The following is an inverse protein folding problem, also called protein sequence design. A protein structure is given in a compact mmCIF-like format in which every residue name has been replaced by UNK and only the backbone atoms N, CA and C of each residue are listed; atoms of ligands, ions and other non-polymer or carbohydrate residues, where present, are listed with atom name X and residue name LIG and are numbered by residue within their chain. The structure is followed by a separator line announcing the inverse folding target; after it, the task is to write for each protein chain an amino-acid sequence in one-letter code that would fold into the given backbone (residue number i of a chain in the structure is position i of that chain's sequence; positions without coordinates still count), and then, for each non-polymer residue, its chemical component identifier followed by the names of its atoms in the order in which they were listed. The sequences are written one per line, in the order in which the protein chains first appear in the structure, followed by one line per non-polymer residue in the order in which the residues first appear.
data_IF_805463636856
#
_entry.id   IF_805463636856
#
_cell.length_a   1.000
_cell.length_b   1.000
_cell.length_c   1.000
_cell.angle_alpha   90.00
_cell.angle_beta   90.00
_cell.angle_gamma   90.00
#
_symmetry.space_group_name_H-M   'P 1'
#
loop_
_entity.id
_entity.type
_entity.pdbx_description
1 polymer ?
#
# COMPACT_ATOMS: atom_id res chain seq x y z
N UNK A 1 11.07 -7.64 -19.78
CA UNK A 1 11.31 -6.52 -19.59
C UNK A 1 12.69 -5.18 -19.65
N UNK A 2 13.39 -5.59 -17.93
CA UNK A 2 14.63 -5.30 -17.89
C UNK A 2 15.72 -6.33 -19.40
N UNK A 3 15.43 -6.95 -19.52
CA UNK A 3 16.84 -7.60 -20.42
C UNK A 3 16.22 -6.95 -21.97
N UNK A 4 15.14 -7.05 -22.26
CA UNK A 4 14.97 -6.40 -23.75
C UNK A 4 15.56 -4.90 -23.34
N UNK A 5 14.89 -4.10 -22.72
CA UNK A 5 15.82 -2.80 -22.57
C UNK A 5 17.28 -2.61 -22.72
N UNK A 6 17.64 -3.69 -22.28
CA UNK A 6 19.17 -3.29 -22.77
C UNK A 6 19.73 -3.84 -23.89
N UNK A 7 19.07 -4.49 -24.23
CA UNK A 7 19.16 -4.94 -25.75
C UNK A 7 18.80 -4.00 -27.02
N UNK A 8 17.66 -3.01 -26.54
CA UNK A 8 16.85 -1.80 -27.03
C UNK A 8 17.21 -0.57 -27.15
N UNK A 9 17.61 -0.32 -26.35
CA UNK A 9 18.20 1.03 -25.68
C UNK A 9 19.52 1.37 -24.65
N UNK A 10 20.98 0.78 -25.25
CA UNK A 10 21.85 1.13 -24.36
C UNK A 10 22.19 2.65 -23.89
N UNK A 11 21.37 3.47 -24.51
CA UNK A 11 21.61 4.84 -24.00
C UNK A 11 20.54 5.15 -23.04
N UNK A 12 19.71 4.57 -22.38
CA UNK A 12 19.01 4.59 -21.43
C UNK A 12 19.17 5.63 -20.30
N UNK A 13 18.79 6.78 -19.79
CA UNK A 13 19.42 7.59 -18.76
C UNK A 13 18.96 7.28 -17.43
N UNK A 14 17.71 6.58 -17.24
CA UNK A 14 17.33 6.57 -15.77
C UNK A 14 16.03 5.34 -15.74
N UNK A 15 15.89 4.65 -15.39
CA UNK A 15 15.04 3.69 -15.00
C UNK A 15 14.70 3.49 -13.82
N UNK A 16 13.11 3.69 -13.66
CA UNK A 16 12.54 4.25 -12.36
C UNK A 16 11.64 2.63 -12.09
N UNK A 17 11.96 1.68 -10.98
CA UNK A 17 11.15 0.89 -10.87
C UNK A 17 10.26 1.22 -9.69
N UNK A 18 9.18 1.23 -10.13
CA UNK A 18 7.81 1.60 -8.77
C UNK A 18 7.70 0.12 -8.13
N UNK A 19 8.27 0.50 -7.04
CA UNK A 19 7.82 -0.82 -6.01
C UNK A 19 7.29 -0.63 -4.87
N UNK A 20 6.90 -0.87 -3.74
CA UNK A 20 6.32 -0.72 -2.47
C UNK A 20 7.09 -1.11 -0.95
N UNK A 21 6.33 -0.27 -0.20
CA UNK A 21 6.89 -0.50 1.22
C UNK A 21 6.22 -1.97 1.91
N UNK A 22 5.26 -2.49 0.86
CA UNK A 22 5.18 -3.90 0.97
C UNK A 22 5.95 -4.79 1.03
N UNK A 23 6.87 -4.80 0.35
CA UNK A 23 8.05 -5.46 -0.53
C UNK A 23 9.45 -5.09 0.82
N UNK A 24 9.40 -4.57 1.78
CA UNK A 24 9.79 -4.57 2.83
C UNK A 24 9.44 -5.22 4.01
N UNK A 25 8.00 -4.76 3.89
CA UNK A 25 6.99 -5.80 4.87
C UNK A 25 6.90 -4.16 6.09
N UNK A 26 6.64 -5.66 7.81
CA UNK A 26 6.01 -4.68 9.01
C UNK A 26 6.91 -4.33 9.50
N UNK A 27 7.10 -2.82 10.24
CA UNK A 27 7.94 -2.48 10.88
C UNK A 27 7.71 -3.45 12.33
N UNK A 28 8.78 -3.67 12.87
CA UNK A 28 9.13 -4.55 13.94
C UNK A 28 10.16 -4.04 15.12
N UNK A 29 10.46 -2.56 14.73
CA UNK A 29 11.50 -2.50 15.80
C UNK A 29 10.87 -0.86 15.78
N UNK A 30 11.20 -0.38 17.16
CA UNK A 30 11.26 1.20 17.39
C UNK A 30 10.90 1.87 16.37
N UNK A 31 12.25 2.35 15.64
CA UNK A 31 12.29 3.19 14.74
C UNK A 31 11.77 2.86 13.62
N UNK A 32 11.55 3.91 12.57
CA UNK A 32 11.07 3.14 11.04
C UNK A 32 11.91 2.80 10.35
N UNK A 33 11.31 2.11 9.81
CA UNK A 33 12.16 1.08 8.67
C UNK A 33 13.25 2.11 7.21
N UNK A 34 14.38 1.86 7.16
CA UNK A 34 15.02 2.36 6.31
C UNK A 34 15.51 1.82 4.87
N UNK A 35 15.79 2.09 3.75
CA UNK A 35 15.73 1.76 3.01
C UNK A 35 17.16 0.57 2.91
N UNK A 36 18.02 0.24 3.88
CA UNK A 36 19.17 -0.43 3.84
C UNK A 36 18.46 -1.54 5.05
N UNK A 37 17.18 -1.49 5.39
CA UNK A 37 16.45 -2.96 6.48
C UNK A 37 16.61 -4.06 5.71
N UNK A 38 16.50 -5.24 6.23
CA UNK A 38 16.13 -6.52 5.73
C UNK A 38 14.75 -6.50 5.36
N UNK A 39 14.01 -6.86 3.87
CA UNK A 39 12.80 -6.78 3.85
C UNK A 39 12.18 -8.48 4.54
N UNK A 40 10.47 -8.55 4.93
CA UNK A 40 10.32 -9.21 5.26
C UNK A 40 8.83 -9.47 4.87
N UNK A 41 8.53 -9.23 3.44
CA UNK A 41 7.19 -9.29 3.07
C UNK A 41 6.40 -10.91 3.77
N UNK A 42 5.53 -10.51 4.31
CA UNK A 42 4.35 -10.95 4.95
C UNK A 42 3.17 -11.00 4.22
N UNK A 43 3.27 -11.04 2.78
CA UNK A 43 2.12 -11.26 1.75
C UNK A 43 2.08 -11.43 0.78
N UNK A 44 1.13 -12.36 -0.56
CA UNK A 44 1.73 -12.47 -1.83
C UNK A 44 2.20 -11.37 -2.78
N UNK A 45 1.45 -10.35 -2.02
CA UNK A 45 1.60 -8.62 -2.74
C UNK A 45 3.02 -8.64 -2.82
N UNK A 46 2.99 -8.05 -1.47
CA UNK A 46 4.46 -7.76 -0.79
C UNK A 46 5.33 -8.75 -1.55
N UNK A 47 5.12 -10.01 -1.12
CA UNK A 47 6.46 -11.26 -1.61
C UNK A 47 6.65 -11.02 -3.32
N UNK A 48 5.54 -10.62 -4.10
CA UNK A 48 5.70 -10.67 -5.43
C UNK A 48 6.62 -8.88 -5.67
N UNK A 49 6.51 -8.12 -5.48
CA UNK A 49 7.04 -7.10 -5.30
C UNK A 49 8.85 -7.21 -4.88
N UNK A 50 8.83 -7.81 -3.81
CA UNK A 50 10.08 -7.82 -3.05
C UNK A 50 10.71 -9.23 -4.27
N UNK A 51 10.44 -9.68 -4.55
CA UNK A 51 11.20 -10.74 -5.52
C UNK A 51 10.89 -10.38 -7.35
N UNK A 52 10.37 -9.15 -7.60
CA UNK A 52 10.53 -8.30 -8.67
C UNK A 52 11.97 -7.52 -8.44
N UNK A 53 11.73 -6.89 -6.64
CA UNK A 53 13.40 -6.22 -6.89
C UNK A 53 14.62 -6.94 -6.86
N UNK A 54 14.43 -7.90 -6.61
CA UNK A 54 15.50 -8.81 -6.56
C UNK A 54 16.07 -9.14 -8.06
N UNK A 55 15.16 -9.57 -8.69
CA UNK A 55 15.31 -9.66 -10.00
C UNK A 55 16.18 -8.45 -10.58
N UNK A 56 15.43 -7.00 -10.22
CA UNK A 56 15.67 -5.88 -11.19
C UNK A 56 17.32 -5.59 -10.58
N UNK A 57 17.39 -6.19 -8.90
CA UNK A 57 18.95 -5.56 -8.69
C UNK A 57 19.95 -6.22 -9.36
N UNK A 58 19.62 -7.80 -9.88
CA UNK A 58 20.49 -8.28 -10.81
C UNK A 58 20.98 -7.40 -12.04
N UNK A 59 20.12 -6.56 -12.43
CA UNK A 59 20.78 -5.43 -13.15
C UNK A 59 20.93 -4.23 -12.98
N UNK A 60 21.18 -3.55 -11.73
CA UNK A 60 21.34 -2.49 -11.69
C UNK A 60 23.18 -2.23 -12.08
N UNK A 61 23.60 -2.96 -12.12
CA UNK A 61 25.10 -2.59 -12.63
C UNK A 61 25.75 -2.85 -14.38
N UNK A 62 23.88 -2.61 -14.61
CA UNK A 62 23.91 -2.60 -16.50
C UNK A 62 22.83 -1.29 -16.91
N UNK A 63 22.02 -1.27 -16.10
CA UNK A 63 20.77 -0.20 -16.88
C UNK A 63 21.45 0.71 -15.23
N UNK A 64 21.14 2.37 -15.63
CA UNK A 64 20.20 2.85 -14.60
C UNK A 64 19.37 2.93 -13.74
N UNK A 65 19.39 2.01 -12.87
CA UNK A 65 18.39 1.41 -12.50
C UNK A 65 18.00 2.00 -11.00
N UNK A 66 16.90 2.77 -10.61
CA UNK A 66 16.55 3.06 -9.12
C UNK A 66 15.38 2.27 -8.84
N UNK A 67 15.45 1.45 -8.21
CA UNK A 67 13.96 0.96 -6.84
C UNK A 67 13.66 2.04 -5.69
N UNK A 68 12.46 1.97 -6.44
CA UNK A 68 11.81 2.98 -4.76
C UNK A 68 10.53 2.66 -4.41
N UNK A 69 10.36 2.24 -3.27
CA UNK A 69 9.36 1.84 -2.32
C UNK A 69 8.70 2.73 -1.87
N UNK A 70 7.64 3.11 -2.53
CA UNK A 70 6.44 4.11 -1.96
C UNK A 70 5.41 3.50 -0.60
N UNK A 71 5.22 4.24 0.24
CA UNK A 71 3.85 4.42 1.36
C UNK A 71 2.94 3.87 0.77
N UNK A 72 1.59 3.83 1.83
CA UNK A 72 0.46 3.73 0.98
C UNK A 72 -0.12 5.51 0.55
N UNK A 73 -0.33 5.33 -0.66
CA UNK A 73 -0.97 6.37 -0.65
C UNK A 73 -2.59 6.53 -0.94
N UNK A 74 -2.78 8.07 -0.50
CA UNK A 74 -4.49 8.45 -0.29
C UNK A 74 -4.65 9.70 -1.10
N UNK A 75 -5.98 9.93 -1.65
CA UNK A 75 -6.74 11.27 -2.47
C UNK A 75 -7.58 11.17 -3.18
N UNK A 76 -8.01 11.65 -4.17
CA UNK A 76 -9.26 11.90 -4.94
C UNK A 76 -9.65 10.96 -5.94
N UNK A 77 -8.52 9.96 -6.26
CA UNK A 77 -8.99 8.74 -7.04
C UNK A 77 -9.10 7.87 -6.32
N UNK A 78 -8.12 7.74 -5.44
CA UNK A 78 -8.11 6.30 -4.79
C UNK A 78 -9.50 6.08 -3.76
N UNK A 79 -10.39 6.09 -4.25
CA UNK A 79 -11.76 6.41 -3.40
C UNK A 79 -12.80 5.35 -4.06
N UNK A 80 -12.01 4.08 -4.58
CA UNK A 80 -12.71 2.94 -4.83
C UNK A 80 -13.50 2.49 -3.44
N UNK A 81 -14.25 1.27 -3.27
CA UNK A 81 -14.49 0.64 -2.05
C UNK A 81 -13.28 0.35 -1.07
N UNK A 82 -12.76 1.53 -0.81
CA UNK A 82 -11.11 1.88 0.31
C UNK A 82 -11.88 2.41 1.87
N UNK A 83 -11.08 1.68 2.20
CA UNK A 83 -11.26 2.05 4.01
C UNK A 83 -11.43 3.27 4.39
N UNK A 84 -10.87 4.25 3.72
CA UNK A 84 -10.81 6.12 3.68
C UNK A 84 -12.08 6.39 3.38
N UNK A 85 -12.92 5.58 2.18
CA UNK A 85 -14.35 6.46 1.43
C UNK A 85 -15.01 5.98 2.88
N UNK A 86 -14.67 4.88 3.48
CA UNK A 86 -15.76 4.56 4.26
C UNK A 86 -15.71 4.76 5.57
N UNK A 87 -14.04 5.31 6.22
CA UNK A 87 -14.23 6.30 7.44
C UNK A 87 -14.77 7.48 7.25
N UNK A 88 -14.89 8.36 5.62
CA UNK A 88 -15.71 9.05 5.74
C UNK A 88 -16.74 9.61 5.92
N UNK A 89 -17.41 8.30 5.00
CA UNK A 89 -19.13 7.84 5.27
C UNK A 89 -19.77 8.12 6.58
N UNK A 90 -18.86 7.44 7.77
CA UNK A 90 -18.93 6.76 8.88
C UNK A 90 -18.77 8.63 9.38
N UNK A 91 -18.01 9.25 9.70
CA UNK A 91 -17.92 10.32 10.05
C UNK A 91 -18.74 11.65 9.72
N UNK A 92 -20.00 11.02 8.52
CA UNK A 92 -20.63 11.94 8.21
C UNK A 92 -21.75 11.14 8.57
N UNK A 93 -21.96 10.32 9.56
CA UNK A 93 -23.18 10.39 9.91
C UNK A 93 -23.22 10.32 11.37
N UNK A 94 -21.95 11.33 11.80
CA UNK A 94 -21.56 10.92 13.74
C UNK A 94 -20.84 9.45 14.29
N UNK A 95 -20.67 8.45 13.11
CA UNK A 95 -20.30 7.17 13.55
C UNK A 95 -18.86 7.22 13.88
N UNK A 96 -18.16 7.52 14.43
CA UNK A 96 -17.19 7.37 15.00
C UNK A 96 -16.44 5.80 14.44
N UNK A 97 -15.73 5.36 13.64
CA UNK A 97 -15.51 3.76 13.44
C UNK A 97 -14.25 3.95 14.66
N UNK A 98 -14.81 3.12 15.54
CA UNK A 98 -13.68 2.54 16.94
C UNK A 98 -13.17 1.27 16.12
N UNK A 99 -12.25 1.39 16.30
CA UNK A 99 -11.49 -0.25 16.22
C UNK A 99 -11.90 -0.88 16.99
N UNK A 100 -12.89 -2.05 16.54
CA UNK A 100 -13.86 -2.99 17.67
C UNK A 100 -12.07 -3.62 17.81
N UNK A 101 -12.08 -4.42 19.03
CA UNK A 101 -11.23 -5.21 19.77
C UNK A 101 -10.90 -6.61 18.62
N UNK A 102 -9.76 -6.74 18.46
CA UNK A 102 -8.84 -7.54 17.62
C UNK A 102 -9.47 -8.97 17.58
N UNK A 103 -10.09 -9.52 18.62
CA UNK A 103 -11.08 -10.78 18.96
C UNK A 103 -12.27 -10.75 18.16
N UNK A 104 -12.97 -9.32 18.56
CA UNK A 104 -14.72 -9.44 17.62
C UNK A 104 -14.09 -9.43 16.24
N UNK A 105 -13.10 -9.04 15.56
CA UNK A 105 -13.31 -9.06 14.04
C UNK A 105 -12.58 -10.56 13.87
N UNK A 106 -11.44 -11.03 14.75
CA UNK A 106 -11.73 -12.53 14.12
C UNK A 106 -13.05 -13.43 14.26
N UNK A 107 -13.37 -13.32 15.54
CA UNK A 107 -14.54 -14.18 15.01
C UNK A 107 -15.41 -14.02 14.35
N UNK A 108 -15.85 -12.54 14.40
CA UNK A 108 -16.50 -12.20 12.85
C UNK A 108 -16.44 -12.62 11.77
N UNK A 109 -14.94 -12.43 11.29
CA UNK A 109 -14.77 -13.33 9.98
C UNK A 109 -14.86 -15.08 9.92
N UNK A 110 -14.31 -15.13 11.18
CA UNK A 110 -14.69 -17.05 11.51
C UNK A 110 -15.92 -17.71 10.92
N UNK A 111 -17.03 -16.57 11.80
CA UNK A 111 -18.67 -16.83 11.40
C UNK A 111 -18.63 -16.35 9.89
N UNK A 112 -18.24 -15.48 9.09
CA UNK A 112 -18.69 -15.05 7.82
C UNK A 112 -18.16 -16.46 7.23
N UNK A 113 -17.40 -16.51 7.47
CA UNK A 113 -16.17 -17.59 7.33
C UNK A 113 -17.25 -19.65 6.97
N UNK A 114 -17.66 -19.68 7.91
CA UNK A 114 -18.31 -21.13 8.51
C UNK A 114 -19.76 -20.98 7.49
N UNK A 115 -20.17 -19.78 7.81
CA UNK A 115 -21.62 -19.41 6.55
C UNK A 115 -21.19 -19.53 5.43
N UNK A 116 -20.23 -19.27 4.58
CA UNK A 116 -20.27 -19.35 2.90
C UNK A 116 -19.70 -20.85 3.47
N UNK A 117 -18.72 -21.50 3.75
CA UNK A 117 -18.49 -22.49 3.79
C UNK A 117 -19.99 -23.71 3.78
N UNK A 118 -21.30 -23.21 4.39
CA UNK A 118 -21.97 -23.81 4.67
C UNK A 118 -22.74 -23.84 3.31
N UNK A 119 -23.40 -22.53 2.77
CA UNK A 119 -23.50 -22.72 1.05
C UNK A 119 -22.60 -22.72 -0.02
N UNK A 120 -21.98 -23.00 0.52
CA UNK A 120 -21.10 -23.80 -0.48
C UNK A 120 -20.12 -22.72 -1.44
N UNK A 121 -20.16 -21.56 -1.11
CA UNK A 121 -19.36 -20.40 -1.82
C UNK A 121 -17.90 -20.61 -1.69
N UNK A 122 -17.53 -20.16 -2.17
CA UNK A 122 -15.83 -20.46 -2.26
C UNK A 122 -14.97 -18.91 -1.09
N UNK A 123 -14.43 -19.61 -0.40
CA UNK A 123 -13.72 -18.73 0.95
C UNK A 123 -13.33 -17.90 0.61
N UNK A 124 -11.95 -17.89 -1.01
CA UNK A 124 -11.02 -17.39 -1.16
C UNK A 124 -10.63 -15.65 -0.84
N UNK A 125 -9.82 -15.20 0.41
CA UNK A 125 -9.35 -13.73 0.62
C UNK A 125 -9.95 -13.12 2.31
N UNK A 126 -10.12 -13.94 3.10
CA UNK A 126 -10.53 -13.29 4.21
C UNK A 126 -9.78 -13.67 4.98
N UNK A 127 -8.83 -14.43 5.23
CA UNK A 127 -7.77 -15.16 5.78
C UNK A 127 -6.71 -14.06 6.12
N UNK A 128 -6.53 -13.84 4.06
CA UNK A 128 -5.57 -13.11 4.36
C UNK A 128 -6.00 -11.44 4.58
N UNK A 129 -6.70 -11.07 5.03
CA UNK A 129 -7.14 -9.86 5.14
C UNK A 129 -6.94 -9.85 6.90
N UNK A 130 -7.01 -10.71 7.49
CA UNK A 130 -6.58 -10.90 8.78
C UNK A 130 -5.26 -10.63 9.03
N UNK A 131 -4.21 -11.19 8.73
CA UNK A 131 -3.26 -11.21 8.70
C UNK A 131 -2.79 -9.81 8.15
N UNK A 132 -3.21 -9.15 7.27
CA UNK A 132 -3.37 -7.31 7.37
C UNK A 132 -3.63 -6.87 8.42
N UNK A 133 -4.11 -7.19 9.19
CA UNK A 133 -4.57 -6.31 10.75
C UNK A 133 -3.69 -6.93 12.24
N UNK A 134 -2.84 -8.44 11.44
CA UNK A 134 -1.48 -8.60 12.79
C UNK A 134 -0.64 -7.36 12.84
N UNK A 135 -0.37 -6.57 11.73
CA UNK A 135 1.02 -5.71 11.90
C UNK A 135 0.43 -4.47 12.31
N UNK A 136 0.33 -3.81 13.22
CA UNK A 136 0.56 -2.29 13.17
C UNK A 136 1.15 -1.09 12.72
N UNK A 137 2.21 -1.46 12.43
CA UNK A 137 3.48 -0.42 12.17
C UNK A 137 3.96 -0.94 10.94
N UNK A 138 4.01 0.00 10.26
CA UNK A 138 4.61 0.27 9.12
C UNK A 138 5.36 1.16 8.64
N UNK A 139 5.94 2.05 9.38
CA UNK A 139 6.23 3.32 9.04
C UNK A 139 7.28 2.94 8.73
N UNK A 140 8.04 3.79 7.15
CA UNK A 140 8.78 3.85 7.10
C UNK A 140 9.78 5.39 6.84
N UNK A 141 11.13 5.46 6.81
CA UNK A 141 12.04 6.41 6.38
C UNK A 141 12.39 6.90 5.14
N UNK A 142 11.83 7.94 5.02
CA UNK A 142 12.42 8.75 4.18
C UNK A 142 13.67 9.68 3.58
N UNK A 143 14.56 8.90 5.00
CA UNK A 143 15.75 9.63 5.16
C UNK A 143 16.69 9.66 3.31
N UNK A 144 16.60 8.58 3.14
CA UNK A 144 17.72 8.12 1.67
C UNK A 144 17.30 8.92 0.29
N UNK A 145 15.43 9.17 0.23
CA UNK A 145 15.07 10.15 -0.94
C UNK A 145 15.44 11.49 -0.46
N UNK A 146 15.41 11.83 0.24
CA UNK A 146 15.64 13.16 1.35
C UNK A 146 17.55 13.36 1.15
N UNK A 147 18.39 12.32 1.34
CA UNK A 147 19.72 12.71 0.97
C UNK A 147 19.67 12.84 -0.26
N UNK A 148 19.41 11.52 -1.40
CA UNK A 148 19.73 11.61 -2.74
C UNK A 148 19.40 12.62 -3.71
N UNK A 149 17.31 12.78 -3.25
CA UNK A 149 16.98 13.76 -4.17
C UNK A 149 16.30 14.94 -3.89
N UNK A 150 16.84 15.03 -2.58
CA UNK A 150 15.93 16.37 -1.89
C UNK A 150 14.75 16.49 -1.65
N UNK A 151 14.09 14.73 -1.28
CA UNK A 151 12.90 14.81 -1.37
C UNK A 151 12.24 15.30 -0.01
N UNK A 152 11.15 15.89 0.27
CA UNK A 152 10.50 17.08 1.48
C UNK A 152 9.13 16.39 1.19
N UNK A 153 7.63 15.87 1.47
CA UNK A 153 6.57 15.59 1.85
C UNK A 153 6.05 17.47 1.89
N UNK A 154 5.32 18.01 0.35
CA UNK A 154 5.18 19.38 0.58
C UNK A 154 3.62 19.55 1.22
N UNK A 155 2.79 18.53 1.30
CA UNK A 155 1.56 18.39 1.88
C UNK A 155 1.59 17.68 3.40
N UNK A 156 1.38 18.47 4.55
CA UNK A 156 0.84 17.58 5.80
C UNK A 156 -0.34 16.75 5.63
N UNK A 157 -0.52 15.44 6.45
CA UNK A 157 -1.02 14.87 6.60
C UNK A 157 -2.36 15.23 6.89
N UNK A 158 -3.01 15.94 7.72
CA UNK A 158 -4.06 17.11 7.66
C UNK A 158 -4.50 17.83 6.75
N UNK A 159 -3.54 18.43 5.75
CA UNK A 159 -3.93 18.98 4.37
C UNK A 159 -4.53 18.27 3.35
N UNK A 160 -3.85 16.61 3.09
CA UNK A 160 -3.66 16.21 2.24
C UNK A 160 -5.48 15.35 2.62
N UNK A 161 -5.69 15.47 3.71
CA UNK A 161 -6.86 14.76 4.46
C UNK A 161 -8.12 15.35 4.15
N UNK A 162 -8.18 17.04 4.06
CA UNK A 162 -8.78 17.87 4.15
C UNK A 162 -8.94 18.18 2.60
N UNK A 163 -8.49 18.26 1.65
CA UNK A 163 -8.44 18.05 0.13
C UNK A 163 -8.89 17.13 -0.15
N UNK A 164 -8.68 15.81 0.81
CA UNK A 164 -8.94 14.55 -0.25
C UNK A 164 -10.78 14.77 0.19
N UNK A 165 -11.18 14.85 1.47
CA UNK A 165 -12.39 15.00 1.61
C UNK A 165 -13.00 16.10 1.26
N UNK A 166 -12.69 17.49 0.89
CA UNK A 166 -13.39 18.53 -0.13
C UNK A 166 -13.87 17.92 -1.42
N UNK A 167 -12.52 17.03 -2.42
CA UNK A 167 -12.90 16.77 -3.19
C UNK A 167 -13.98 15.71 -3.74
N UNK A 168 -14.22 14.81 -2.41
CA UNK A 168 -15.03 13.84 -2.40
C UNK A 168 -16.46 14.59 -2.15
N UNK A 169 -16.58 15.39 -1.47
CA UNK A 169 -17.93 16.76 -1.22
C UNK A 169 -18.57 17.28 -2.89
N UNK A 170 -16.86 17.22 -3.19
CA UNK A 170 -17.49 18.28 -4.95
C UNK A 170 -18.00 16.77 -5.84
N UNK A 171 -17.78 15.94 -6.02
CA UNK A 171 -17.66 14.75 -7.03
C UNK A 171 -18.19 13.05 -6.09
N UNK A 172 -19.28 14.00 -5.28
CA UNK A 172 -20.13 12.48 -4.99
C UNK A 172 -21.16 11.38 -5.82
N UNK A 173 -20.52 10.27 -5.83
CA UNK A 173 -21.56 9.13 -6.60
C UNK A 173 -21.96 8.92 -7.78
N UNK A 174 -22.56 10.00 -8.33
CA UNK A 174 -23.25 10.08 -9.73
C UNK A 174 -21.98 10.50 -11.15
N UNK A 175 -20.68 10.49 -10.57
CA UNK A 175 -20.31 10.70 -11.93
C UNK A 175 -18.38 10.36 -11.95
N UNK A 176 -18.42 9.34 -11.32
CA UNK A 176 -17.22 8.72 -10.49
C UNK A 176 -17.43 7.06 -11.38
N UNK A 177 -18.49 6.79 -12.02
CA UNK A 177 -19.27 5.23 -12.68
C UNK A 177 -18.44 5.74 -14.44
N UNK A 178 -17.97 6.86 -14.62
CA UNK A 178 -17.92 7.17 -16.28
C UNK A 178 -16.18 7.08 -16.95
N UNK A 179 -15.45 6.89 -15.86
CA UNK A 179 -13.50 6.78 -16.13
C UNK A 179 -12.94 5.37 -16.34
#
# INVERSE_FOLDING_TARGET
MLQTTLKSNQNLKKFLFVSSQAAAGPNLQTEPLTALDSCNPVYHYGKSKYQAEECAKQYMDKIPLTIVRHTSIYGPINLGPSVTASIISFTRWGLFPMPLPRFIIRIAVYLIALLRILLGKPYRGIFYQLNYIRYNDWRVSSSAARVDFGFEPQISMEDGLTETVQWMDQHSKKEVELV
#
